data_IF_681315764827
#
_entry.id   IF_681315764827
#
_cell.length_a   1.000
_cell.length_b   1.000
_cell.length_c   1.000
_cell.angle_alpha   90.00
_cell.angle_beta   90.00
_cell.angle_gamma   90.00
#
_symmetry.space_group_name_H-M   'P 1'
#
loop_
_entity.id
_entity.type
_entity.pdbx_description
1 polymer ?
#
# COMPACT_ATOMS: atom_id res chain seq x y z
N UNK A 1 17.06 32.20 9.06
CA UNK A 1 17.32 32.23 10.20
C UNK A 1 15.94 31.92 11.24
N UNK A 2 15.77 31.51 11.78
CA UNK A 2 16.70 30.45 13.00
C UNK A 2 15.32 29.06 13.01
N UNK A 3 16.04 27.87 12.78
CA UNK A 3 16.37 27.29 14.42
C UNK A 3 15.21 27.53 15.67
N UNK A 4 15.13 26.03 15.91
CA UNK A 4 14.32 26.09 17.17
C UNK A 4 12.66 26.01 16.65
N UNK A 5 12.11 24.31 16.74
CA UNK A 5 12.12 23.49 17.91
C UNK A 5 11.37 22.55 17.06
N UNK A 6 12.72 21.41 16.95
CA UNK A 6 12.23 19.93 16.80
C UNK A 6 11.90 19.53 18.25
N UNK A 7 12.18 20.19 19.40
CA UNK A 7 12.34 19.17 20.54
C UNK A 7 10.32 19.67 21.07
N UNK A 8 9.36 20.01 20.61
CA UNK A 8 8.34 20.15 20.99
C UNK A 8 6.83 19.30 20.56
N UNK A 9 7.61 18.15 19.92
CA UNK A 9 6.80 17.06 19.25
C UNK A 9 7.24 16.30 19.87
N UNK A 10 7.71 16.08 20.67
CA UNK A 10 7.83 14.39 21.60
C UNK A 10 7.34 14.81 23.04
N UNK A 11 6.24 16.07 23.62
CA UNK A 11 5.75 16.02 24.41
C UNK A 11 4.75 15.58 24.55
N UNK A 12 3.82 15.95 23.57
CA UNK A 12 2.51 15.82 23.93
C UNK A 12 1.68 14.10 22.81
N UNK A 13 2.33 13.12 23.36
CA UNK A 13 1.89 12.01 23.03
C UNK A 13 2.07 11.38 24.64
N UNK A 14 2.35 11.82 25.81
CA UNK A 14 2.80 11.28 27.02
C UNK A 14 1.59 11.63 28.01
N UNK A 15 0.16 11.03 27.77
CA UNK A 15 -0.74 10.62 28.79
C UNK A 15 -2.14 9.82 27.94
N UNK A 16 -2.01 8.60 27.63
CA UNK A 16 -2.58 7.52 28.35
C UNK A 16 -3.00 6.33 27.47
N UNK A 17 -2.28 5.16 28.37
CA UNK A 17 -2.37 3.94 27.53
C UNK A 17 -1.10 3.64 26.85
N UNK A 18 0.03 3.37 27.95
CA UNK A 18 1.18 2.52 27.53
C UNK A 18 0.73 0.99 27.15
N UNK A 19 0.00 0.44 26.07
CA UNK A 19 0.43 -0.62 25.65
C UNK A 19 1.71 -0.84 25.07
N UNK A 20 2.65 -1.90 25.79
CA UNK A 20 3.71 -2.75 25.64
C UNK A 20 3.81 -2.94 24.47
N UNK A 21 4.30 -2.16 23.62
CA UNK A 21 4.50 -2.71 22.17
C UNK A 21 5.42 -3.64 22.13
N UNK A 22 4.79 -5.28 22.01
CA UNK A 22 5.47 -6.10 21.07
C UNK A 22 7.01 -6.05 20.33
N UNK A 23 8.11 -6.72 21.39
CA UNK A 23 9.62 -6.89 20.11
C UNK A 23 8.98 -7.36 18.38
N UNK A 24 7.66 -7.62 18.01
CA UNK A 24 7.48 -7.65 17.08
C UNK A 24 6.95 -6.83 16.21
N UNK A 25 5.95 -5.89 16.79
CA UNK A 25 5.65 -4.46 16.51
C UNK A 25 6.60 -3.38 15.97
N UNK A 26 8.30 -3.82 16.66
CA UNK A 26 9.44 -2.99 16.41
C UNK A 26 10.21 -3.49 15.46
N UNK A 27 9.61 -5.08 15.27
CA UNK A 27 10.80 -5.36 13.85
C UNK A 27 9.96 -4.66 12.66
N UNK A 28 8.34 -5.13 12.61
CA UNK A 28 7.38 -4.33 11.30
C UNK A 28 7.99 -3.23 11.95
N UNK A 29 7.81 -2.14 12.11
CA UNK A 29 8.10 -0.59 12.19
C UNK A 29 9.38 -0.02 11.93
N UNK A 30 10.12 -1.33 12.43
CA UNK A 30 12.05 -1.01 11.92
C UNK A 30 12.12 -0.98 10.40
N UNK A 31 11.12 -2.22 10.02
CA UNK A 31 11.38 -2.26 8.11
C UNK A 31 11.27 -1.04 7.49
N UNK A 32 9.96 0.06 7.94
CA UNK A 32 9.36 1.54 6.91
C UNK A 32 10.18 2.43 7.98
N UNK A 33 10.13 2.49 9.41
CA UNK A 33 11.04 3.49 10.36
C UNK A 33 12.47 3.58 10.69
N UNK A 34 13.37 3.00 10.03
CA UNK A 34 14.48 2.88 9.89
C UNK A 34 15.14 4.48 10.32
N UNK A 35 16.31 4.54 11.32
CA UNK A 35 17.36 5.60 11.51
C UNK A 35 18.13 5.31 10.17
N UNK A 36 18.00 4.83 8.91
CA UNK A 36 19.20 5.05 7.89
C UNK A 36 19.55 6.32 7.73
N UNK A 37 20.80 6.34 7.59
CA UNK A 37 21.22 7.79 7.17
C UNK A 37 21.25 8.10 6.08
N UNK A 38 20.55 7.64 5.57
CA UNK A 38 20.13 8.07 3.76
C UNK A 38 17.96 7.91 4.07
N UNK A 39 17.58 8.43 4.99
CA UNK A 39 16.75 9.47 4.77
C UNK A 39 17.42 11.04 4.75
N UNK A 40 18.56 10.91 3.95
CA UNK A 40 18.73 11.99 2.88
C UNK A 40 17.68 12.71 2.56
N UNK A 41 17.48 13.72 3.12
CA UNK A 41 16.54 14.91 2.69
C UNK A 41 16.05 14.50 1.09
N UNK A 42 15.47 14.28 0.96
CA UNK A 42 15.32 13.96 -0.81
C UNK A 42 14.43 15.24 -1.35
N UNK A 43 15.92 15.55 -1.88
CA UNK A 43 16.04 17.14 -2.71
C UNK A 43 14.93 17.71 -3.36
N UNK A 44 13.59 17.45 -3.09
CA UNK A 44 12.17 18.26 -3.31
C UNK A 44 12.41 19.08 -4.18
N UNK A 45 13.12 20.14 -4.16
CA UNK A 45 13.36 21.62 -5.31
C UNK A 45 14.35 20.64 -6.18
N UNK A 46 15.35 19.98 -6.24
CA UNK A 46 16.31 19.46 -7.36
C UNK A 46 15.76 18.35 -8.54
N UNK A 47 14.99 17.82 -7.89
CA UNK A 47 14.07 16.67 -8.83
C UNK A 47 13.86 17.04 -10.29
N UNK A 48 13.65 16.66 -11.19
CA UNK A 48 13.07 16.69 -12.42
C UNK A 48 11.72 16.45 -12.07
N UNK A 49 10.42 16.98 -12.73
CA UNK A 49 9.18 17.33 -13.05
C UNK A 49 9.16 15.84 -14.27
N UNK A 50 7.77 15.18 -14.33
CA UNK A 50 7.15 14.98 -12.89
C UNK A 50 7.58 14.37 -12.16
N UNK A 51 7.49 14.35 -10.91
CA UNK A 51 8.06 13.72 -9.16
C UNK A 51 6.91 12.66 -9.02
N UNK A 52 7.46 11.12 -8.69
CA UNK A 52 6.34 10.63 -8.37
C UNK A 52 7.21 10.02 -7.14
N UNK A 53 6.34 9.96 -6.09
CA UNK A 53 6.40 9.38 -4.83
C UNK A 53 5.56 8.62 -4.31
N UNK A 54 6.04 7.49 -4.13
CA UNK A 54 5.31 5.81 -3.21
C UNK A 54 5.34 5.81 -1.40
N UNK A 55 4.10 5.79 -1.25
CA UNK A 55 4.12 5.46 0.16
C UNK A 55 2.96 4.62 0.51
N UNK A 56 2.55 4.09 1.74
CA UNK A 56 1.65 3.50 2.37
C UNK A 56 0.65 4.16 3.88
N UNK A 57 1.14 5.03 3.87
CA UNK A 57 0.99 6.15 5.06
C UNK A 57 -0.66 5.98 5.14
N UNK A 58 -1.71 6.15 5.98
CA UNK A 58 -3.11 6.44 6.17
C UNK A 58 -3.14 7.55 5.40
N UNK A 59 -4.02 7.99 4.98
CA UNK A 59 -4.61 9.88 4.39
C UNK A 59 -4.56 10.53 5.92
N UNK A 60 -5.06 10.05 6.88
CA UNK A 60 -5.29 11.20 8.02
C UNK A 60 -3.57 11.71 8.42
N UNK A 61 -2.80 10.67 8.17
CA UNK A 61 -1.21 10.67 8.88
C UNK A 61 -0.76 11.79 7.62
N UNK A 62 -0.83 11.74 6.56
CA UNK A 62 0.15 12.01 5.74
C UNK A 62 0.80 14.09 6.08
N UNK A 63 1.25 14.48 5.49
CA UNK A 63 1.65 15.80 6.02
C UNK A 63 0.63 16.69 5.63
N UNK A 64 0.62 17.96 5.99
CA UNK A 64 0.05 18.99 5.57
C UNK A 64 0.00 18.76 4.03
N UNK A 65 1.43 19.47 3.81
CA UNK A 65 2.02 19.54 2.37
C UNK A 65 1.34 19.02 1.44
N UNK A 66 1.32 17.24 1.77
CA UNK A 66 1.00 16.60 0.52
C UNK A 66 -0.88 16.84 0.32
N UNK A 67 -1.34 16.90 2.24
CA UNK A 67 -3.39 17.46 2.14
C UNK A 67 -3.66 18.40 1.88
N UNK A 68 -2.88 19.57 1.70
CA UNK A 68 -3.13 20.69 1.04
C UNK A 68 -2.22 21.36 -0.32
N UNK A 69 -1.84 20.28 -0.79
CA UNK A 69 -1.53 20.71 -2.11
C UNK A 69 -2.29 19.85 -3.38
N UNK A 70 -1.98 20.53 -4.66
CA UNK A 70 -2.72 20.09 -5.94
C UNK A 70 -1.57 18.42 -6.30
N UNK A 71 -0.99 17.93 -5.22
CA UNK A 71 -0.61 16.52 -5.79
C UNK A 71 -1.33 15.75 -6.08
N UNK A 72 -1.70 15.00 -7.05
CA UNK A 72 -2.67 13.83 -7.52
C UNK A 72 -2.15 12.58 -6.99
N UNK A 73 -2.69 12.04 -6.08
CA UNK A 73 -2.73 10.69 -5.40
C UNK A 73 -3.41 9.29 -6.37
N UNK A 74 -3.01 7.93 -6.10
CA UNK A 74 -3.60 7.08 -7.19
C UNK A 74 -3.42 6.34 -5.80
N UNK A 75 -4.36 5.80 -5.15
CA UNK A 75 -4.40 4.76 -4.04
C UNK A 75 -4.96 3.48 -5.05
N UNK A 76 -4.45 2.62 -4.78
CA UNK A 76 -4.52 0.71 -4.92
C UNK A 76 -5.09 0.33 -3.66
N UNK A 77 -6.30 -0.13 -3.91
CA UNK A 77 -6.91 -1.00 -2.72
C UNK A 77 -7.20 -2.43 -3.42
N UNK A 78 -7.33 -3.67 -2.26
CA UNK A 78 -7.20 -4.68 -3.02
C UNK A 78 -8.13 -5.46 -1.85
N UNK A 79 -9.09 -6.79 -2.11
CA UNK A 79 -9.51 -7.45 -1.32
C UNK A 79 -8.72 -7.83 -0.07
N UNK A 80 -9.57 -7.76 1.35
CA UNK A 80 -8.21 -8.05 2.49
C UNK A 80 -8.37 -9.36 2.88
N UNK A 81 -8.86 -10.52 2.23
CA UNK A 81 -8.52 -11.55 2.25
C UNK A 81 -6.96 -12.39 1.32
N UNK A 82 -6.65 -11.98 0.07
CA UNK A 82 -5.40 -11.62 -0.51
C UNK A 82 -4.41 -10.46 0.61
N UNK A 83 -5.21 -9.45 0.62
CA UNK A 83 -3.98 -8.53 1.33
C UNK A 83 -3.01 -9.01 2.51
N UNK A 84 -4.22 -10.08 3.29
CA UNK A 84 -3.89 -11.17 4.36
C UNK A 84 -2.45 -12.08 3.59
N UNK A 85 -3.07 -12.91 3.43
CA UNK A 85 -2.51 -13.67 2.68
C UNK A 85 -0.81 -13.31 1.94
N UNK A 86 -1.08 -12.07 1.32
CA UNK A 86 0.27 -11.60 0.68
C UNK A 86 0.98 -10.57 1.65
N UNK A 87 0.57 -9.94 2.66
CA UNK A 87 1.22 -9.21 3.98
C UNK A 87 1.98 -10.61 4.78
N UNK A 88 1.26 -11.80 5.40
CA UNK A 88 2.11 -12.87 6.22
C UNK A 88 2.73 -13.50 5.03
N UNK A 89 2.81 -13.41 4.21
CA UNK A 89 4.03 -14.36 3.33
C UNK A 89 5.24 -13.65 3.50
N UNK A 90 5.11 -11.92 2.49
CA UNK A 90 6.17 -11.20 2.44
C UNK A 90 6.69 -11.03 3.77
N UNK A 91 6.37 -11.09 5.18
CA UNK A 91 6.81 -10.56 6.38
C UNK A 91 7.80 -11.62 6.97
N UNK A 92 7.02 -13.15 6.57
CA UNK A 92 7.95 -14.61 6.97
C UNK A 92 8.79 -14.43 6.34
N UNK A 93 8.77 -14.42 4.52
CA UNK A 93 10.03 -14.21 4.25
C UNK A 93 10.75 -13.49 4.73
N UNK A 94 11.02 -12.06 4.90
CA UNK A 94 11.90 -11.18 5.29
C UNK A 94 12.17 -11.51 7.38
N UNK A 95 11.74 -12.28 7.65
CA UNK A 95 11.78 -13.07 9.32
C UNK A 95 12.84 -14.31 9.22
N UNK A 96 12.26 -14.98 8.48
CA UNK A 96 13.20 -15.71 8.01
C UNK A 96 14.52 -15.92 7.54
N UNK A 97 14.93 -14.66 6.55
CA UNK A 97 15.85 -14.24 6.17
C UNK A 97 17.11 -13.50 7.10
N UNK A 98 16.44 -12.35 8.50
CA UNK A 98 16.43 -12.00 9.74
C UNK A 98 17.00 -13.33 10.80
N UNK A 99 16.71 -14.18 10.55
CA UNK A 99 16.86 -15.43 11.50
C UNK A 99 15.97 -14.97 12.34
N UNK A 100 14.53 -14.57 12.14
CA UNK A 100 13.60 -14.71 13.34
C UNK A 100 12.39 -15.71 12.99
N UNK A 101 11.81 -16.64 13.80
CA UNK A 101 10.52 -17.30 14.33
C UNK A 101 9.60 -16.73 13.54
N UNK A 102 9.29 -17.41 12.37
CA UNK A 102 7.41 -17.44 11.44
C UNK A 102 6.86 -17.37 12.22
N UNK A 103 6.27 -16.10 11.57
CA UNK A 103 4.48 -15.85 12.62
C UNK A 103 3.49 -17.21 11.85
N UNK A 104 2.69 -17.70 12.64
CA UNK A 104 1.83 -18.92 12.42
C UNK A 104 1.01 -17.74 11.96
N UNK A 105 0.44 -18.51 10.85
CA UNK A 105 -1.09 -18.28 9.79
C UNK A 105 -1.90 -17.24 11.29
N UNK A 106 -2.46 -18.11 12.03
CA UNK A 106 -3.48 -18.23 12.77
C UNK A 106 -2.91 -17.15 14.06
N UNK A 107 -1.91 -16.49 14.69
CA UNK A 107 -0.90 -15.26 15.50
C UNK A 107 -1.47 -14.41 13.91
N UNK A 108 -0.91 -14.40 12.85
CA UNK A 108 -0.86 -13.46 12.33
C UNK A 108 -2.39 -12.91 11.95
N UNK A 109 -3.27 -13.77 11.84
CA UNK A 109 -4.40 -13.44 11.60
C UNK A 109 -4.99 -12.82 12.53
N UNK A 110 -4.55 -13.49 13.91
CA UNK A 110 -5.57 -12.42 15.18
C UNK A 110 -4.53 -11.05 14.85
N UNK A 111 -4.10 -10.83 14.90
CA UNK A 111 -3.04 -9.50 14.99
C UNK A 111 -4.07 -8.96 13.74
N UNK A 112 -4.28 -9.41 12.20
CA UNK A 112 -4.69 -8.86 11.33
C UNK A 112 -6.32 -8.42 11.50
N UNK A 113 -7.18 -8.92 12.21
CA UNK A 113 -7.78 -8.84 12.68
C UNK A 113 -8.63 -7.94 13.51
N UNK A 114 -7.45 -7.55 14.62
CA UNK A 114 -7.23 -6.41 15.76
C UNK A 114 -6.83 -5.43 15.02
N UNK A 115 -6.63 -4.89 13.65
CA UNK A 115 -6.06 -3.89 13.28
C UNK A 115 -4.78 -3.87 13.54
N UNK A 116 -3.67 -4.48 14.00
CA UNK A 116 -2.15 -4.69 13.87
C UNK A 116 -1.68 -5.51 12.96
N UNK A 117 -1.20 -4.28 12.11
CA UNK A 117 -0.43 -4.43 10.62
C UNK A 117 0.71 -3.01 10.58
N UNK A 118 1.51 -3.26 9.89
CA UNK A 118 2.05 -2.09 9.43
C UNK A 118 1.21 -1.19 8.65
N UNK A 119 1.44 0.15 9.43
CA UNK A 119 -0.08 1.14 8.17
C UNK A 119 -1.33 0.79 8.40
N UNK A 120 -1.80 -0.13 9.59
CA UNK A 120 -2.89 -0.60 9.70
C UNK A 120 -3.35 0.16 10.78
N UNK A 121 -4.93 0.33 11.27
CA UNK A 121 -5.87 -0.63 10.52
C UNK A 121 -6.22 -0.65 9.01
N UNK A 122 -6.06 -1.99 8.76
CA UNK A 122 -6.27 -1.94 7.25
C UNK A 122 -7.81 -1.11 6.40
N UNK A 123 -9.07 -1.22 7.23
CA UNK A 123 -9.77 -0.86 6.94
C UNK A 123 -9.71 1.04 7.04
N UNK A 124 -9.44 1.68 8.10
CA UNK A 124 -8.98 2.91 8.24
C UNK A 124 -8.60 3.29 7.17
N UNK A 125 -7.04 2.86 6.95
CA UNK A 125 -6.17 3.13 5.44
C UNK A 125 -6.71 3.13 4.40
N UNK A 126 -7.80 1.83 3.75
CA UNK A 126 -8.93 2.12 2.52
C UNK A 126 -10.22 3.24 2.49
N UNK A 127 -10.60 3.07 3.96
CA UNK A 127 -12.08 4.17 4.06
C UNK A 127 -11.19 5.19 3.57
N UNK A 128 -10.30 5.66 4.77
CA UNK A 128 -9.62 6.84 4.81
C UNK A 128 -9.50 7.32 2.91
N UNK A 129 -8.73 6.51 2.10
CA UNK A 129 -8.40 6.98 0.81
C UNK A 129 -10.09 7.13 -0.21
N UNK A 130 -10.50 5.91 0.53
CA UNK A 130 -12.11 6.32 -0.36
C UNK A 130 -12.88 7.28 0.02
N UNK A 131 -12.84 7.72 0.83
CA UNK A 131 -13.71 8.64 1.73
C UNK A 131 -12.90 10.34 0.50
N UNK A 132 -11.89 10.28 0.63
CA UNK A 132 -11.48 11.54 0.03
C UNK A 132 -11.34 10.95 -1.07
N UNK A 133 -11.46 10.19 -2.41
CA UNK A 133 -11.80 10.21 -3.29
C UNK A 133 -13.63 10.22 -3.76
N UNK A 134 -14.17 10.38 -2.74
CA UNK A 134 -15.36 10.46 -3.13
C UNK A 134 -15.31 12.40 -3.16
N UNK A 135 -14.80 12.78 -2.17
CA UNK A 135 -14.86 14.60 -1.86
C UNK A 135 -14.01 15.51 -2.66
N UNK A 136 -13.17 14.57 -3.24
CA UNK A 136 -11.94 15.40 -4.32
C UNK A 136 -11.66 14.60 -5.34
N UNK A 137 -12.49 13.63 -5.96
CA UNK A 137 -12.35 12.45 -7.66
C UNK A 137 -11.34 13.37 -8.38
N UNK A 138 -10.68 14.83 -8.30
CA UNK A 138 -9.99 15.44 -9.26
C UNK A 138 -8.28 15.25 -8.88
N UNK A 139 -8.38 15.13 -7.31
CA UNK A 139 -7.34 14.20 -6.68
C UNK A 139 -7.01 13.54 -6.19
N UNK A 140 -7.81 12.48 -6.21
CA UNK A 140 -7.86 10.95 -5.29
C UNK A 140 -8.22 10.00 -6.25
N UNK A 141 -7.41 9.49 -7.35
CA UNK A 141 -8.00 8.21 -8.06
C UNK A 141 -8.20 6.53 -7.29
N UNK A 142 -9.09 6.56 -6.97
CA UNK A 142 -9.21 5.02 -6.09
C UNK A 142 -9.89 3.78 -7.27
N UNK A 143 -8.57 3.26 -6.54
CA UNK A 143 -8.50 1.72 -7.67
C UNK A 143 -8.47 0.56 -6.96
N UNK A 144 -9.01 -0.95 -7.57
CA UNK A 144 -9.03 -2.06 -6.47
C UNK A 144 -8.24 -2.58 -7.53
N UNK A 145 -7.47 -3.67 -7.01
CA UNK A 145 -6.25 -4.12 -8.43
C UNK A 145 -7.01 -5.62 -8.45
N UNK A 146 -8.53 -5.86 -8.27
CA UNK A 146 -9.18 -6.62 -8.98
C UNK A 146 -9.81 -6.51 -9.95
N UNK A 147 -10.13 -5.21 -10.01
CA UNK A 147 -10.54 -4.01 -11.58
C UNK A 147 -9.08 -3.98 -12.18
N UNK A 148 -8.38 -3.79 -11.90
CA UNK A 148 -6.77 -3.41 -12.79
C UNK A 148 -6.61 -4.49 -13.21
N UNK A 149 -6.77 -5.99 -12.84
CA UNK A 149 -6.56 -7.24 -13.68
C UNK A 149 -7.53 -7.60 -14.59
N UNK A 150 -8.93 -7.36 -14.20
CA UNK A 150 -10.04 -7.33 -15.13
C UNK A 150 -9.96 -6.92 -16.94
N UNK A 151 -9.46 -5.48 -16.11
CA UNK A 151 -9.26 -4.85 -17.26
C UNK A 151 -8.65 -3.75 -17.29
N UNK A 152 -7.06 -4.13 -17.74
CA UNK A 152 -5.92 -3.48 -17.20
C UNK A 152 -5.73 -1.82 -18.34
N UNK A 153 -6.19 -2.63 -19.76
CA UNK A 153 -6.45 -1.60 -20.57
C UNK A 153 -7.36 -0.21 -20.33
N UNK A 154 -8.47 -0.54 -20.18
CA UNK A 154 -9.39 0.55 -19.64
C UNK A 154 -8.41 1.33 -18.29
N UNK A 155 -7.81 0.47 -17.12
CA UNK A 155 -7.68 1.47 -15.92
C UNK A 155 -6.57 2.08 -16.33
N UNK A 156 -5.36 1.66 -17.57
CA UNK A 156 -4.73 2.22 -17.88
C UNK A 156 -4.95 4.08 -18.35
N UNK A 157 -5.84 3.74 -19.45
CA UNK A 157 -6.44 4.86 -19.64
C UNK A 157 -7.01 5.47 -18.93
N UNK A 158 -7.77 5.01 -18.04
CA UNK A 158 -8.17 6.33 -16.83
C UNK A 158 -7.43 6.39 -15.78
N UNK A 159 -5.85 6.29 -15.00
CA UNK A 159 -4.84 6.33 -14.88
C UNK A 159 -4.11 7.57 -15.77
N UNK A 160 -4.46 7.68 -17.12
CA UNK A 160 -3.60 8.05 -17.84
C UNK A 160 -4.23 9.72 -18.11
N UNK A 161 -5.76 9.76 -17.79
CA UNK A 161 -6.46 10.61 -18.01
C UNK A 161 -6.32 11.30 -16.79
N UNK A 162 -6.33 10.49 -15.89
CA UNK A 162 -6.15 11.25 -14.30
C UNK A 162 -4.97 12.13 -14.29
N UNK A 163 -3.88 11.69 -14.77
CA UNK A 163 -2.54 11.95 -14.20
C UNK A 163 -2.46 13.18 -15.51
N UNK A 164 -3.27 13.37 -16.37
CA UNK A 164 -3.51 14.98 -17.12
C UNK A 164 -2.65 14.20 -18.64
N UNK A 165 -2.37 13.28 -19.25
CA UNK A 165 -1.49 12.47 -20.10
C UNK A 165 -2.14 11.58 -20.90
N UNK A 166 -3.41 12.16 -21.14
CA UNK A 166 -4.39 11.02 -21.72
C UNK A 166 -3.86 10.92 -23.30
N UNK A 167 -4.02 8.93 -23.31
CA UNK A 167 -3.28 8.63 -25.07
C UNK A 167 -3.83 9.62 -25.73
N UNK A 168 -3.70 9.39 -27.05
CA UNK A 168 -4.01 9.84 -28.44
C UNK A 168 -4.45 8.55 -29.40
N UNK A 169 -5.38 8.95 -30.19
CA UNK A 169 -6.08 7.90 -30.89
C UNK A 169 -4.33 7.32 -31.79
N UNK A 170 -3.45 8.21 -31.82
CA UNK A 170 -2.32 7.74 -32.80
C UNK A 170 -1.68 6.42 -31.59
N UNK A 171 -1.56 6.88 -30.51
CA UNK A 171 -0.32 5.95 -29.57
C UNK A 171 -1.66 4.55 -29.34
N UNK A 172 -2.51 4.58 -29.26
CA UNK A 172 -3.56 4.16 -29.09
C UNK A 172 -3.30 2.47 -29.86
N UNK A 173 -3.17 3.20 -31.58
CA UNK A 173 -3.70 2.69 -33.09
C UNK A 173 -1.88 1.96 -33.18
N UNK A 174 -1.17 2.47 -32.61
CA UNK A 174 0.41 2.19 -32.66
C UNK A 174 0.63 1.30 -31.27
N UNK A 175 -0.43 0.22 -30.89
CA UNK A 175 0.13 -0.53 -29.36
C UNK A 175 0.87 0.20 -28.60
N UNK A 176 1.18 1.73 -27.94
CA UNK A 176 1.74 1.96 -26.27
C UNK A 176 1.00 1.18 -25.54
N UNK A 177 -0.39 1.34 -25.80
CA UNK A 177 -0.99 0.72 -23.87
C UNK A 177 -0.30 -0.34 -24.09
N UNK A 178 -0.66 -1.36 -25.19
CA UNK A 178 -0.30 -2.76 -25.44
C UNK A 178 1.12 -3.28 -24.59
N UNK A 179 2.07 -2.35 -25.46
CA UNK A 179 3.11 -1.99 -25.13
C UNK A 179 4.02 -1.69 -23.27
N UNK A 180 3.15 -0.59 -22.77
CA UNK A 180 2.79 -0.09 -21.66
C UNK A 180 2.20 -1.69 -20.40
N UNK A 181 1.09 -2.29 -21.11
CA UNK A 181 0.95 -3.50 -20.36
C UNK A 181 1.72 -4.70 -20.26
N UNK A 182 2.39 -4.56 -21.09
CA UNK A 182 3.73 -5.89 -21.63
C UNK A 182 4.65 -5.38 -20.43
N UNK A 183 5.28 -4.38 -20.78
CA UNK A 183 6.26 -4.21 -19.77
C UNK A 183 6.13 -3.95 -17.99
N UNK A 184 4.75 -3.99 -17.63
CA UNK A 184 4.45 -3.98 -16.80
C UNK A 184 3.49 -5.17 -16.40
N UNK A 185 3.84 -6.07 -16.97
CA UNK A 185 3.47 -7.57 -16.36
C UNK A 185 3.84 -7.86 -15.71
N UNK A 186 3.00 -8.94 -14.43
CA UNK A 186 3.78 -9.83 -13.60
C UNK A 186 5.09 -10.09 -13.46
N UNK A 187 4.84 -11.23 -14.82
CA UNK A 187 6.42 -11.95 -15.51
C UNK A 187 7.43 -11.01 -15.93
N UNK A 188 7.01 -9.61 -16.30
CA UNK A 188 8.05 -8.49 -16.83
C UNK A 188 8.92 -8.28 -15.81
N UNK A 189 7.69 -7.80 -14.83
CA UNK A 189 8.57 -7.10 -13.61
C UNK A 189 9.18 -8.05 -12.58
N UNK A 190 9.27 -9.49 -12.63
CA UNK A 190 9.71 -10.26 -11.78
C UNK A 190 11.01 -10.80 -12.72
N UNK A 191 11.41 -10.92 -14.08
CA UNK A 191 12.33 -10.70 -14.45
C UNK A 191 13.51 -9.93 -15.02
N UNK A 192 12.66 -8.68 -14.51
CA UNK A 192 13.41 -7.25 -14.81
C UNK A 192 14.64 -7.08 -13.95
N UNK A 193 16.36 -7.04 -13.88
CA UNK A 193 17.00 -6.85 -13.25
C UNK A 193 17.10 -5.68 -13.12
N UNK A 194 15.87 -4.77 -12.91
CA UNK A 194 16.06 -3.63 -11.82
C UNK A 194 17.00 -2.32 -12.50
N UNK A 195 16.18 -1.28 -13.53
CA UNK A 195 16.82 -0.10 -12.75
C UNK A 195 15.97 0.63 -11.81
N UNK A 196 16.74 0.63 -10.67
CA UNK A 196 16.25 0.94 -9.13
C UNK A 196 16.66 2.64 -8.98
N UNK A 197 15.45 3.37 -9.95
CA UNK A 197 15.11 4.49 -10.06
C UNK A 197 14.27 5.19 -9.58
N UNK A 198 12.94 4.03 -8.42
CA UNK A 198 12.46 4.28 -6.93
C UNK A 198 13.42 3.87 -5.84
N UNK A 199 13.79 4.72 -4.86
CA UNK A 199 14.25 4.35 -3.61
C UNK A 199 13.13 3.26 -2.99
N UNK A 200 13.37 2.28 -2.81
CA UNK A 200 12.89 1.30 -2.05
C UNK A 200 13.84 1.54 -0.90
N UNK A 201 14.00 2.10 -0.24
CA UNK A 201 14.90 2.25 1.41
C UNK A 201 14.54 1.58 2.31
N UNK A 202 14.18 0.01 1.41
CA UNK A 202 13.86 -1.17 2.26
C UNK A 202 14.80 -2.39 2.42
N UNK A 203 15.55 -2.68 2.79
CA UNK A 203 16.77 -3.39 2.24
C UNK A 203 16.27 -5.09 2.36
N UNK A 204 15.11 -5.23 1.51
CA UNK A 204 14.27 -6.39 0.98
C UNK A 204 14.52 -7.08 -0.18
N UNK A 205 14.81 -8.26 -0.44
CA UNK A 205 15.02 -9.01 -1.34
C UNK A 205 14.44 -9.03 -2.59
N UNK A 206 14.40 -8.33 -3.64
CA UNK A 206 13.58 -8.56 -5.31
C UNK A 206 12.22 -9.44 -4.83
N UNK A 207 13.02 -10.54 -4.83
CA UNK A 207 12.31 -11.57 -4.96
C UNK A 207 11.43 -12.47 -4.25
N UNK A 208 11.21 -11.38 -2.90
CA UNK A 208 10.31 -11.00 -2.23
C UNK A 208 8.85 -10.17 -2.52
N UNK A 209 9.17 -9.49 -3.34
CA UNK A 209 7.72 -8.72 -3.46
C UNK A 209 7.27 -9.50 -4.91
N UNK A 210 7.41 -10.39 -5.51
CA UNK A 210 6.95 -11.16 -6.35
C UNK A 210 6.52 -12.54 -5.90
N UNK A 211 5.58 -13.20 -5.92
CA UNK A 211 4.33 -14.09 -4.95
C UNK A 211 4.14 -14.85 -6.22
N UNK A 212 2.71 -14.59 -6.14
CA UNK A 212 1.42 -15.41 -7.25
C UNK A 212 1.05 -14.26 -8.28
N UNK A 213 1.10 -13.03 -7.65
CA UNK A 213 0.08 -12.06 -8.45
C UNK A 213 -1.27 -12.35 -9.06
N UNK A 214 -2.16 -13.47 -8.21
CA UNK A 214 -3.51 -13.59 -8.29
C UNK A 214 -3.96 -13.17 -7.59
N UNK A 215 -5.54 -13.21 -8.04
CA UNK A 215 -7.11 -12.48 -7.33
C UNK A 215 -7.54 -14.13 -6.48
N UNK A 216 -7.65 -13.82 -5.55
CA UNK A 216 -8.58 -15.51 -4.54
C UNK A 216 -7.44 -16.12 -3.67
N UNK A 217 -6.38 -16.39 -4.24
CA UNK A 217 -5.42 -17.39 -3.61
C UNK A 217 -5.68 -17.31 -2.15
N UNK A 218 -6.25 -16.76 -1.13
CA UNK A 218 -6.75 -16.29 -0.24
C UNK A 218 -7.30 -17.77 0.34
N UNK A 219 -8.32 -18.67 -0.63
CA UNK A 219 -9.04 -19.73 -0.09
C UNK A 219 -7.87 -21.07 -0.37
N UNK A 220 -6.77 -20.94 -0.28
CA UNK A 220 -5.86 -21.86 -0.32
C UNK A 220 -5.11 -21.62 1.45
N UNK A 221 -5.69 -20.36 2.19
CA UNK A 221 -5.42 -20.13 3.23
C UNK A 221 -6.26 -20.39 4.39
N UNK A 222 -7.04 -20.06 4.52
CA UNK A 222 -8.37 -19.32 5.32
C UNK A 222 -9.10 -20.94 5.75
N UNK A 223 -9.39 -21.07 6.91
CA UNK A 223 -10.39 -22.04 7.44
C UNK A 223 -11.54 -21.41 7.33
N UNK A 224 -12.98 -21.88 7.29
CA UNK A 224 -14.33 -21.75 7.52
C UNK A 224 -14.55 -20.79 8.42
N UNK A 225 -13.87 -21.13 9.93
CA UNK A 225 -13.98 -19.63 10.77
C UNK A 225 -13.23 -17.78 10.64
N UNK A 226 -12.02 -18.33 9.94
CA UNK A 226 -11.46 -17.16 9.87
C UNK A 226 -11.96 -16.49 8.36
N UNK A 227 -12.82 -17.10 8.09
CA UNK A 227 -13.74 -16.55 6.49
C UNK A 227 -15.18 -15.96 7.25
N UNK A 228 -15.56 -16.45 8.18
CA UNK A 228 -16.44 -15.59 9.24
C UNK A 228 -16.19 -14.51 9.84
N UNK A 229 -15.07 -14.69 10.22
CA UNK A 229 -14.53 -13.79 11.35
C UNK A 229 -14.29 -12.57 10.29
N UNK A 230 -13.47 -12.78 9.58
CA UNK A 230 -12.97 -11.47 8.17
C UNK A 230 -14.35 -10.92 8.03
N UNK A 231 -15.17 -11.74 7.37
CA UNK A 231 -16.45 -11.14 6.87
C UNK A 231 -17.01 -10.55 7.91
N UNK A 232 -17.37 -10.77 9.02
CA UNK A 232 -17.94 -9.84 9.97
C UNK A 232 -17.06 -8.49 10.26
N UNK A 233 -15.73 -8.92 10.28
CA UNK A 233 -14.68 -7.41 10.44
C UNK A 233 -15.56 -6.54 9.48
N UNK A 234 -15.09 -6.82 8.05
CA UNK A 234 -15.55 -6.33 6.97
C UNK A 234 -16.81 -5.86 6.91
N UNK A 235 -17.49 -6.60 7.19
CA UNK A 235 -19.48 -5.78 7.84
C UNK A 235 -19.37 -4.45 8.54
N UNK A 236 -18.56 -4.92 9.73
CA UNK A 236 -18.93 -3.85 10.60
C UNK A 236 -18.21 -2.95 10.36
N UNK A 237 -16.78 -3.05 9.75
CA UNK A 237 -16.21 -1.56 9.85
C UNK A 237 -16.10 -1.20 8.40
N UNK A 238 -17.03 -1.51 7.40
CA UNK A 238 -17.12 -0.85 5.88
C UNK A 238 -18.70 -0.44 5.96
N UNK A 239 -18.94 -0.59 6.98
CA UNK A 239 -20.67 -0.64 7.31
C UNK A 239 -20.78 1.57 7.30
N UNK A 240 -21.75 1.81 5.96
CA UNK A 240 -22.00 3.03 5.86
C UNK A 240 -21.32 3.54 4.38
N UNK A 241 -20.00 2.72 3.95
CA UNK A 241 -19.78 2.69 2.74
C UNK A 241 -20.32 2.14 1.89
N UNK A 242 -20.06 2.61 0.77
CA UNK A 242 -20.34 1.96 -0.82
C UNK A 242 -19.15 1.00 -1.28
N UNK A 243 -17.81 1.29 -0.25
CA UNK A 243 -17.10 0.08 -0.82
C UNK A 243 -16.88 -1.46 -0.44
N UNK A 244 -17.21 -2.18 -1.82
CA UNK A 244 -17.57 -3.51 -2.06
C UNK A 244 -16.11 -4.29 -2.80
N UNK A 245 -16.18 -5.57 -2.78
CA UNK A 245 -14.81 -6.04 -2.87
C UNK A 245 -15.50 -7.44 -4.41
N UNK A 246 -14.83 -7.53 -5.03
CA UNK A 246 -15.02 -8.66 -5.82
C UNK A 246 -14.19 -10.21 -5.03
N UNK A 247 -14.69 -11.38 -5.41
CA UNK A 247 -14.28 -12.61 -4.35
C UNK A 247 -14.30 -12.71 -3.00
N UNK A 248 -15.09 -11.69 -2.28
CA UNK A 248 -15.05 -11.59 -1.30
C UNK A 248 -16.19 -12.20 -0.62
N UNK A 249 -16.48 -13.64 0.36
CA UNK A 249 -17.63 -14.33 0.61
C UNK A 249 -18.48 -13.43 1.43
#
# INVERSE_FOLDING_TARGET
MASTDLKHMKEDQSRDGQEKISEENKFEASLYGGKDPVLTQVDVPNMTEPRLFGTHMPFPSLPKSVKESNCKIIYICRNPFDIFVSYWTFFNKIRLKKSLTELTLEEAFERYCKGICIFGPFWENMLGYFKESIERPYRVLFLKYEDLKEDVNFNIKRIAEFVGIPFTQEEENNGVIENIIKLCSFESMKESNGNNSGTVTVNVDREFFFRKGEIGDWVNYFSPSMIERLSKIMQEKFSGSSLSFKGCP
#
